data_IF_093971805270
#
_entry.id   IF_093971805270
#
_cell.length_a   1.000
_cell.length_b   1.000
_cell.length_c   1.000
_cell.angle_alpha   90.00
_cell.angle_beta   90.00
_cell.angle_gamma   90.00
#
_symmetry.space_group_name_H-M   'P 1'
#
loop_
_entity.id
_entity.type
_entity.pdbx_description
1 polymer ?
#
# COMPACT_ATOMS: atom_id res chain seq x y z
N UNK A 1 -63.49 -19.04 -54.97
CA UNK A 1 -62.75 -19.06 -54.01
C UNK A 1 -62.09 -19.89 -53.15
N UNK A 2 -61.32 -20.60 -53.35
CA UNK A 2 -60.35 -21.48 -52.32
C UNK A 2 -60.01 -20.87 -51.09
N UNK A 3 -59.75 -21.18 -50.10
CA UNK A 3 -59.24 -20.71 -48.87
C UNK A 3 -58.17 -21.89 -48.55
N UNK A 4 -57.06 -20.78 -48.32
CA UNK A 4 -55.88 -21.53 -47.51
C UNK A 4 -55.73 -21.43 -46.19
N UNK A 5 -55.38 -22.52 -45.72
CA UNK A 5 -55.11 -22.72 -44.11
C UNK A 5 -53.65 -22.21 -43.76
N UNK A 6 -53.50 -20.87 -43.21
CA UNK A 6 -52.72 -20.58 -42.33
C UNK A 6 -51.91 -21.07 -41.64
N UNK A 7 -50.65 -21.42 -41.71
CA UNK A 7 -49.51 -22.02 -40.45
C UNK A 7 -48.61 -21.09 -39.64
N UNK A 8 -48.97 -21.35 -38.46
CA UNK A 8 -48.29 -20.61 -37.74
C UNK A 8 -47.72 -21.78 -37.11
N UNK A 9 -45.95 -20.98 -37.49
CA UNK A 9 -45.03 -21.92 -36.84
C UNK A 9 -45.00 -20.95 -35.65
N UNK A 10 -45.04 -21.88 -34.67
CA UNK A 10 -44.52 -21.25 -33.03
C UNK A 10 -43.24 -22.17 -32.78
N UNK A 11 -42.27 -20.68 -32.97
CA UNK A 11 -41.03 -21.51 -32.77
C UNK A 11 -40.79 -21.25 -30.87
N UNK A 12 -40.72 -22.31 -30.31
CA UNK A 12 -39.92 -22.67 -29.32
C UNK A 12 -38.56 -22.56 -28.90
N UNK A 13 -38.80 -20.99 -28.65
CA UNK A 13 -37.50 -21.17 -27.95
C UNK A 13 -37.56 -21.44 -26.95
N UNK A 14 -36.42 -22.64 -26.09
CA UNK A 14 -35.89 -22.98 -24.94
C UNK A 14 -34.71 -21.97 -24.94
N UNK A 15 -35.33 -20.79 -24.58
CA UNK A 15 -34.44 -20.23 -23.32
C UNK A 15 -34.07 -20.63 -22.04
N UNK A 16 -32.83 -21.49 -21.65
CA UNK A 16 -32.85 -21.75 -20.49
C UNK A 16 -32.02 -20.07 -20.18
N UNK A 17 -32.99 -19.79 -19.19
CA UNK A 17 -32.70 -18.83 -18.05
C UNK A 17 -31.89 -19.39 -17.52
N UNK A 18 -30.51 -19.45 -17.49
CA UNK A 18 -29.15 -19.28 -16.66
C UNK A 18 -29.89 -17.72 -15.99
N UNK A 19 -30.29 -18.02 -14.82
CA UNK A 19 -29.88 -16.80 -14.24
C UNK A 19 -28.60 -16.29 -13.33
N UNK A 20 -27.60 -15.01 -13.80
CA UNK A 20 -26.29 -15.23 -13.36
C UNK A 20 -26.81 -15.36 -12.00
N UNK A 21 -25.69 -16.58 -11.00
CA UNK A 21 -25.58 -16.60 -10.05
C UNK A 21 -24.71 -15.33 -9.50
N UNK A 22 -25.47 -14.22 -9.44
CA UNK A 22 -24.50 -13.64 -8.76
C UNK A 22 -23.58 -13.61 -7.39
N UNK A 23 -22.49 -13.54 -7.34
CA UNK A 23 -21.76 -14.08 -6.14
C UNK A 23 -22.09 -13.36 -5.46
N UNK A 24 -22.22 -14.01 -3.87
CA UNK A 24 -22.45 -13.13 -2.51
C UNK A 24 -21.30 -12.27 -2.01
N UNK A 25 -22.01 -11.33 -1.39
CA UNK A 25 -21.05 -10.36 -1.20
C UNK A 25 -20.30 -10.66 0.07
N UNK A 26 -18.91 -10.49 -0.21
CA UNK A 26 -17.38 -10.72 0.34
C UNK A 26 -17.53 -9.79 1.45
N UNK A 27 -16.84 -10.21 2.84
CA UNK A 27 -16.41 -9.21 3.65
C UNK A 27 -15.16 -9.61 3.59
N UNK A 28 -14.40 -8.50 3.70
CA UNK A 28 -12.86 -8.40 2.88
C UNK A 28 -11.71 -7.29 4.20
N UNK A 29 -10.55 -7.73 3.97
CA UNK A 29 -9.34 -7.08 4.56
C UNK A 29 -8.72 -6.53 3.82
N UNK A 30 -9.11 -5.04 2.67
CA UNK A 30 -8.16 -4.63 1.20
C UNK A 30 -6.62 -4.27 1.78
N UNK A 31 -5.91 -4.97 1.66
CA UNK A 31 -4.72 -4.40 1.12
C UNK A 31 -3.86 -4.07 0.29
N UNK A 32 -2.68 -3.47 0.17
CA UNK A 32 -1.94 -3.10 -0.63
C UNK A 32 -1.56 -4.04 -2.28
N UNK A 33 -1.33 -5.15 -1.69
CA UNK A 33 -0.76 -6.48 -3.47
C UNK A 33 -1.35 -6.65 -2.10
N UNK A 34 -2.02 -7.66 -1.76
CA UNK A 34 -2.96 -8.34 -1.31
C UNK A 34 -4.34 -8.16 -0.30
N UNK A 35 -5.69 -8.94 -0.17
CA UNK A 35 -6.55 -8.78 0.46
C UNK A 35 -7.06 -10.17 1.36
N UNK A 36 -7.63 -9.93 2.55
CA UNK A 36 -7.58 -11.29 3.27
C UNK A 36 -9.36 -11.21 2.79
N UNK A 37 -9.36 -12.69 2.56
CA UNK A 37 -11.29 -12.40 2.74
C UNK A 37 -12.03 -13.72 3.42
N UNK A 38 -12.77 -13.11 3.84
CA UNK A 38 -13.54 -14.05 4.62
C UNK A 38 -15.36 -14.75 3.88
N UNK A 39 -15.22 -15.72 3.40
CA UNK A 39 -17.03 -15.93 2.74
C UNK A 39 -17.62 -17.06 3.39
N UNK A 40 -18.80 -17.46 3.14
CA UNK A 40 -19.45 -18.23 3.63
C UNK A 40 -20.13 -19.27 2.55
N UNK A 41 -19.45 -18.89 1.82
CA UNK A 41 -20.39 -19.75 0.25
C UNK A 41 -19.66 -21.01 -0.23
N UNK A 42 -20.84 -21.55 -0.53
CA UNK A 42 -20.15 -23.33 -1.02
C UNK A 42 -19.08 -23.53 -1.53
N UNK A 43 -19.39 -22.22 -2.73
CA UNK A 43 -17.45 -22.09 -3.17
C UNK A 43 -17.26 -20.81 -3.53
N UNK A 44 -15.86 -20.83 -3.46
CA UNK A 44 -14.84 -19.87 -3.27
C UNK A 44 -15.35 -19.08 -4.50
N UNK A 45 -15.33 -17.64 -4.07
CA UNK A 45 -15.56 -16.54 -5.66
C UNK A 45 -14.36 -16.21 -6.19
N UNK A 46 -12.74 -15.95 -5.36
CA UNK A 46 -11.84 -15.82 -5.89
C UNK A 46 -10.68 -16.91 -5.81
N UNK A 47 -9.84 -16.48 -6.55
CA UNK A 47 -8.17 -17.61 -6.27
C UNK A 47 -7.96 -17.32 -5.24
N UNK A 48 -7.71 -18.50 -4.61
CA UNK A 48 -6.72 -18.15 -3.12
C UNK A 48 -5.53 -18.55 -3.30
N UNK A 49 -4.84 -17.73 -2.67
CA UNK A 49 -2.88 -18.11 -2.44
C UNK A 49 -2.75 -19.21 -1.79
N UNK A 50 -2.48 -20.33 -3.07
CA UNK A 50 -1.68 -21.61 -1.97
C UNK A 50 -1.08 -21.59 -0.40
N UNK A 51 -1.75 -22.12 -0.02
CA UNK A 51 -1.48 -22.63 1.86
C UNK A 51 -2.18 -21.27 2.87
N UNK A 52 -3.27 -20.31 2.22
CA UNK A 52 -3.94 -19.49 2.70
C UNK A 52 -5.05 -19.45 3.48
N UNK A 53 -5.60 -20.64 3.34
CA UNK A 53 -7.25 -21.06 3.11
C UNK A 53 -7.14 -21.27 4.76
N UNK A 54 -8.42 -21.38 5.22
CA UNK A 54 -8.11 -21.19 6.70
C UNK A 54 -9.84 -21.42 7.39
N UNK A 55 -10.22 -22.21 7.41
CA UNK A 55 -11.49 -22.65 8.39
C UNK A 55 -11.78 -22.21 9.09
N UNK A 56 -12.93 -21.22 9.79
CA UNK A 56 -13.34 -20.17 10.67
C UNK A 56 -13.83 -21.12 11.76
N UNK A 57 -13.92 -22.87 12.13
CA UNK A 57 -14.36 -23.08 12.74
C UNK A 57 -13.99 -23.52 14.27
N UNK A 58 -14.58 -23.45 15.53
CA UNK A 58 -14.15 -23.32 16.96
C UNK A 58 -13.31 -24.71 17.22
N UNK A 59 -13.53 -25.90 16.73
CA UNK A 59 -12.99 -27.25 16.52
C UNK A 59 -11.88 -27.71 15.29
N UNK A 60 -11.45 -26.86 14.59
CA UNK A 60 -10.54 -27.10 13.69
C UNK A 60 -8.90 -28.22 13.45
N UNK A 61 -9.21 -29.29 12.86
CA UNK A 61 -7.50 -29.30 12.60
C UNK A 61 -7.11 -28.99 11.54
N UNK A 62 -5.72 -28.77 11.61
CA UNK A 62 -5.14 -28.18 10.26
C UNK A 62 -5.41 -28.69 9.35
N UNK A 63 -5.40 -27.60 8.11
CA UNK A 63 -5.49 -27.89 6.99
C UNK A 63 -3.88 -28.21 6.40
N UNK A 64 -3.46 -29.79 6.28
CA UNK A 64 -2.44 -29.68 6.10
C UNK A 64 -1.73 -29.82 4.90
N UNK A 65 -2.72 -29.52 3.31
CA UNK A 65 -2.51 -29.38 2.50
C UNK A 65 -3.79 -28.69 1.18
N UNK A 66 -3.21 -27.81 0.32
CA UNK A 66 -4.22 -27.36 -0.63
C UNK A 66 -3.72 -27.88 -1.93
N UNK A 67 -4.25 -28.69 -2.58
CA UNK A 67 -4.85 -29.01 -4.17
C UNK A 67 -3.60 -29.11 -5.03
N UNK A 68 -3.66 -29.82 -5.95
CA UNK A 68 -3.42 -30.20 -7.30
C UNK A 68 -4.73 -31.40 -7.79
N UNK A 69 -5.06 -30.73 -8.89
CA UNK A 69 -6.48 -32.04 -9.30
C UNK A 69 -5.64 -33.39 -9.99
N UNK A 70 -4.89 -33.78 -9.73
CA UNK A 70 -4.25 -35.48 -9.98
C UNK A 70 -4.89 -36.14 -9.46
N UNK A 71 -5.29 -35.90 -7.98
CA UNK A 71 -5.75 -37.14 -7.19
C UNK A 71 -6.73 -37.06 -6.83
N UNK A 72 -7.74 -36.08 -6.54
CA UNK A 72 -9.55 -35.43 -6.62
C UNK A 72 -10.27 -36.45 -6.05
N UNK A 73 -10.30 -37.64 -6.82
CA UNK A 73 -10.80 -38.94 -6.67
C UNK A 73 -10.48 -39.53 -5.60
N UNK A 74 -8.96 -39.45 -5.46
CA UNK A 74 -8.52 -39.95 -3.66
C UNK A 74 -8.71 -39.52 -2.51
N UNK A 75 -8.74 -38.30 -2.76
CA UNK A 75 -8.77 -37.58 -1.55
C UNK A 75 -10.55 -37.58 -0.96
N UNK A 76 -11.40 -37.66 -1.97
CA UNK A 76 -13.18 -37.56 -1.32
C UNK A 76 -13.57 -39.01 -1.19
N UNK A 77 -12.29 -40.13 -1.00
CA UNK A 77 -12.99 -41.37 -0.46
C UNK A 77 -11.66 -41.71 0.85
N UNK A 78 -11.33 -40.25 1.72
CA UNK A 78 -10.75 -40.62 2.70
C UNK A 78 -12.06 -40.79 3.86
N UNK A 79 -11.93 -41.47 4.81
CA UNK A 79 -12.82 -41.52 5.81
C UNK A 79 -13.77 -42.75 5.32
N UNK A 80 -14.08 -43.32 3.93
CA UNK A 80 -14.83 -44.56 3.16
C UNK A 80 -14.21 -45.55 3.27
N UNK A 81 -15.44 -46.26 3.16
CA UNK A 81 -14.80 -47.93 2.61
C UNK A 81 -14.45 -48.25 1.43
N UNK A 82 -13.26 -48.34 0.95
CA UNK A 82 -12.84 -48.72 -0.11
C UNK A 82 -12.08 -49.69 -0.81
N UNK A 83 -12.23 -50.17 -2.10
CA UNK A 83 -11.46 -51.48 -2.53
C UNK A 83 -10.86 -50.61 -3.90
N UNK A 84 -8.84 -51.06 -3.30
CA UNK A 84 -8.00 -51.38 -4.25
C UNK A 84 -7.34 -51.92 -4.75
N UNK A 85 -6.71 -51.90 -5.95
CA UNK A 85 -6.42 -52.95 -6.43
C UNK A 85 -4.99 -52.31 -7.66
N UNK A 86 -4.17 -53.30 -7.23
CA UNK A 86 -2.78 -53.34 -7.73
C UNK A 86 -2.67 -53.62 -9.28
N UNK A 87 -2.03 -52.14 -10.12
CA UNK A 87 -2.43 -52.26 -11.16
C UNK A 87 -1.50 -52.98 -11.86
N UNK A 88 -0.86 -53.97 -11.77
CA UNK A 88 0.31 -54.82 -12.24
C UNK A 88 -0.12 -56.55 -11.80
N UNK A 89 -0.85 -56.89 -10.52
CA UNK A 89 -0.22 -58.25 -9.73
C UNK A 89 -1.45 -58.04 -9.37
N UNK A 90 -2.14 -59.45 -9.69
CA UNK A 90 -3.71 -59.68 -8.92
C UNK A 90 -3.80 -59.99 -7.34
N UNK A 91 -3.75 -58.77 -6.49
CA UNK A 91 -3.36 -58.15 -5.31
C UNK A 91 -4.70 -57.32 -5.05
N UNK A 92 -5.51 -57.46 -4.50
CA UNK A 92 -6.57 -56.32 -3.85
C UNK A 92 -7.12 -56.23 -2.38
N UNK A 93 -6.89 -54.99 -1.92
CA UNK A 93 -7.48 -54.78 -0.78
C UNK A 93 -8.76 -53.83 -0.51
N UNK A 94 -9.50 -54.30 0.62
CA UNK A 94 -10.55 -53.79 1.15
C UNK A 94 -10.49 -53.26 2.65
N UNK A 95 -10.88 -51.79 2.73
CA UNK A 95 -10.61 -51.62 4.03
C UNK A 95 -11.32 -49.90 4.02
N UNK A 96 -10.89 -49.28 5.23
CA UNK A 96 -10.94 -47.82 5.21
C UNK A 96 -10.01 -46.91 4.80
N UNK A 97 -9.88 -46.21 3.95
CA UNK A 97 -8.91 -45.11 3.21
C UNK A 97 -8.77 -44.19 4.53
N UNK A 98 -7.75 -43.91 4.95
CA UNK A 98 -7.75 -43.11 6.30
C UNK A 98 -6.43 -41.81 6.17
N UNK A 99 -5.98 -42.46 5.54
CA UNK A 99 -4.95 -40.94 4.95
C UNK A 99 -4.55 -41.22 3.57
N UNK A 100 -4.20 -39.78 3.08
CA UNK A 100 -3.32 -40.20 1.75
C UNK A 100 -2.08 -38.55 2.00
N UNK A 101 -0.69 -39.61 1.77
CA UNK A 101 0.18 -38.58 1.62
C UNK A 101 1.04 -38.22 0.71
N UNK A 102 0.72 -37.11 -0.19
CA UNK A 102 0.74 -36.68 -1.48
C UNK A 102 2.72 -36.88 -1.86
N UNK A 103 3.34 -36.11 -1.07
CA UNK A 103 4.75 -35.73 -1.01
C UNK A 103 5.56 -37.10 -1.39
N UNK A 104 5.09 -38.11 -0.86
CA UNK A 104 5.48 -39.69 -1.02
C UNK A 104 4.83 -40.69 -1.54
N UNK A 105 3.78 -40.25 -2.39
CA UNK A 105 2.98 -41.04 -3.33
C UNK A 105 2.51 -41.81 -2.36
N UNK A 106 2.08 -41.82 -1.02
CA UNK A 106 1.53 -43.04 -0.53
C UNK A 106 0.00 -42.83 -0.19
N UNK A 107 -0.36 -44.13 0.35
CA UNK A 107 -1.78 -44.08 0.98
C UNK A 107 -2.01 -45.37 2.26
N UNK A 108 -2.81 -44.45 3.03
CA UNK A 108 -3.30 -45.62 4.37
C UNK A 108 -4.29 -46.20 4.47
N UNK A 109 -4.28 -47.36 4.76
CA UNK A 109 -5.95 -48.02 3.91
C UNK A 109 -5.85 -49.32 5.91
N UNK A 110 -7.19 -49.04 6.26
CA UNK A 110 -7.50 -49.75 7.42
C UNK A 110 -8.19 -51.03 6.73
N UNK A 111 -7.21 -51.86 7.15
CA UNK A 111 -7.59 -53.61 7.11
C UNK A 111 -7.94 -54.40 7.68
N UNK A 112 -9.30 -54.85 8.42
CA UNK A 112 -9.49 -55.40 9.59
C UNK A 112 -8.53 -54.55 10.91
N UNK A 113 -8.62 -53.67 11.04
CA UNK A 113 -8.19 -52.97 12.29
C UNK A 113 -6.71 -52.48 12.25
N UNK A 114 -6.20 -53.15 11.14
CA UNK A 114 -4.86 -52.78 10.91
C UNK A 114 -4.27 -51.21 10.20
N UNK A 115 -3.77 -50.68 10.28
CA UNK A 115 -3.36 -49.43 9.46
C UNK A 115 -2.29 -49.87 8.00
N UNK A 116 -2.38 -50.48 7.24
CA UNK A 116 -1.21 -50.54 5.73
C UNK A 116 -0.77 -49.34 4.97
N UNK A 117 0.09 -49.13 4.66
CA UNK A 117 0.66 -47.88 3.80
C UNK A 117 0.99 -48.91 2.49
N UNK A 118 0.83 -48.43 1.61
CA UNK A 118 0.07 -48.80 0.37
C UNK A 118 0.76 -47.38 -0.66
N UNK A 119 1.82 -47.84 -2.04
CA UNK A 119 2.15 -46.95 -2.95
C UNK A 119 0.77 -46.36 -3.46
N UNK A 120 0.65 -45.13 -3.35
CA UNK A 120 -0.55 -44.84 -4.20
C UNK A 120 -0.34 -45.13 -5.95
N UNK A 121 0.81 -44.81 -6.65
CA UNK A 121 0.94 -45.03 -7.86
C UNK A 121 0.52 -46.21 -8.47
N UNK A 122 0.70 -47.68 -7.80
CA UNK A 122 0.54 -48.72 -7.54
C UNK A 122 -0.72 -49.63 -8.00
N UNK A 123 -1.64 -48.63 -7.67
CA UNK A 123 -3.15 -49.00 -6.99
C UNK A 123 -4.40 -48.00 -8.48
N UNK A 124 -4.64 -49.18 -8.24
CA UNK A 124 -6.20 -47.76 -8.64
C UNK A 124 -7.80 -48.12 -7.05
N UNK A 125 -8.00 -47.11 -7.34
CA UNK A 125 -9.43 -46.95 -6.36
C UNK A 125 -10.37 -47.55 -7.03
N UNK A 126 -11.37 -48.31 -6.39
CA UNK A 126 -12.71 -48.89 -6.07
C UNK A 126 -12.92 -48.06 -5.07
N UNK A 127 -14.13 -47.31 -5.67
CA UNK A 127 -15.24 -46.76 -4.66
C UNK A 127 -16.27 -48.24 -4.37
N UNK A 128 -16.94 -48.24 -3.22
CA UNK A 128 -17.63 -49.57 -3.21
C UNK A 128 -19.43 -48.82 -3.02
N UNK A 129 -20.22 -49.92 -3.50
CA UNK A 129 -21.48 -48.83 -3.50
C UNK A 129 -21.70 -47.91 -2.71
N UNK A 130 -21.88 -46.45 -3.25
CA UNK A 130 -22.43 -45.67 -2.34
C UNK A 130 -24.07 -45.89 -1.76
N UNK A 131 -24.18 -45.75 -0.47
CA UNK A 131 -25.34 -46.01 -0.06
C UNK A 131 -25.80 -43.95 -0.54
N UNK A 132 -26.91 -44.65 -1.79
CA UNK A 132 -27.52 -43.36 -2.20
C UNK A 132 -26.13 -42.07 -2.59
N UNK A 133 -26.20 -41.63 -4.02
CA UNK A 133 -25.77 -40.47 -4.12
C UNK A 133 -26.32 -39.50 -3.45
N UNK A 134 -26.06 -39.03 -2.24
CA UNK A 134 -26.14 -37.80 -1.91
C UNK A 134 -25.46 -36.76 -3.00
N UNK A 135 -26.67 -36.18 -3.64
CA UNK A 135 -26.08 -34.83 -4.77
C UNK A 135 -26.24 -34.18 -3.83
N UNK A 136 -24.97 -33.78 -3.15
CA UNK A 136 -24.31 -32.75 -2.64
C UNK A 136 -22.84 -33.23 -3.10
N UNK A 137 -21.54 -32.58 -3.98
CA UNK A 137 -20.73 -32.27 -3.86
C UNK A 137 -20.53 -31.10 -2.31
N UNK A 138 -19.88 -31.21 -1.34
CA UNK A 138 -19.99 -30.73 -0.64
C UNK A 138 -18.95 -29.88 -0.74
N UNK A 139 -19.95 -28.76 -0.85
CA UNK A 139 -20.09 -26.92 -0.82
C UNK A 139 -19.55 -27.26 0.30
N UNK A 140 -18.75 -25.89 0.69
CA UNK A 140 -17.87 -25.77 2.36
C UNK A 140 -19.07 -25.04 2.26
N UNK A 141 -20.11 -25.30 3.50
CA UNK A 141 -20.68 -25.12 4.10
C UNK A 141 -20.53 -24.53 5.24
N UNK A 142 -18.93 -24.19 5.32
CA UNK A 142 -18.64 -23.20 6.45
C UNK A 142 -17.80 -22.00 6.10
N UNK A 143 -17.99 -21.33 6.98
CA UNK A 143 -17.01 -20.42 6.15
C UNK A 143 -15.51 -20.14 6.74
N UNK A 144 -15.03 -19.99 5.82
CA UNK A 144 -13.34 -19.60 5.28
C UNK A 144 -13.16 -18.72 5.10
N UNK A 145 -11.92 -18.43 5.18
CA UNK A 145 -10.91 -17.10 5.28
C UNK A 145 -9.29 -17.18 4.45
N UNK A 146 -9.13 -16.79 3.48
CA UNK A 146 -7.97 -16.85 2.55
C UNK A 146 -7.72 -15.32 2.19
N UNK A 147 -6.18 -16.01 1.72
CA UNK A 147 -5.78 -14.68 0.97
C UNK A 147 -5.93 -14.61 -0.40
N UNK A 148 -5.65 -13.36 -1.33
CA UNK A 148 -6.08 -13.34 -2.87
C UNK A 148 -5.08 -12.12 -2.82
N UNK A 149 -4.73 -11.87 -4.73
CA UNK A 149 -3.97 -10.54 -5.23
C UNK A 149 -5.04 -10.47 -6.34
N UNK A 150 -6.16 -10.81 -6.13
CA UNK A 150 -7.32 -10.74 -6.89
C UNK A 150 -8.12 -9.17 -6.46
N UNK A 151 -7.59 -9.11 -5.21
CA UNK A 151 -8.55 -7.49 -4.90
C UNK A 151 -7.26 -7.05 -4.02
N UNK A 152 -7.08 -5.22 -4.34
CA UNK A 152 -6.09 -4.49 -3.95
C UNK A 152 -6.77 -3.19 -3.80
N UNK A 153 -6.31 -2.55 -2.62
CA UNK A 153 -6.11 -1.24 -3.10
C UNK A 153 -5.18 -0.44 -3.27
N UNK A 154 -5.12 1.21 -3.89
CA UNK A 154 -4.06 2.04 -3.47
C UNK A 154 -4.18 3.29 -2.96
N UNK A 155 -3.71 3.72 -2.15
CA UNK A 155 -3.88 5.14 -1.47
C UNK A 155 -3.77 6.45 -2.75
N UNK A 156 -4.58 7.11 -3.04
CA UNK A 156 -4.41 8.83 -4.12
C UNK A 156 -4.49 9.88 -2.97
N UNK A 157 -3.33 10.46 -2.66
CA UNK A 157 -2.85 11.28 -1.64
C UNK A 157 -2.45 12.14 -2.18
N UNK A 158 -3.43 13.82 -2.04
CA UNK A 158 -2.93 14.81 -2.86
C UNK A 158 -3.19 16.26 -1.50
N UNK A 159 -2.12 17.33 -1.79
CA UNK A 159 -2.27 18.40 -0.92
C UNK A 159 -2.27 19.14 -1.81
N UNK A 160 -3.82 19.88 -1.78
CA UNK A 160 -4.04 21.27 -2.45
C UNK A 160 -3.97 22.61 -1.20
N UNK A 161 -3.35 23.59 -1.96
CA UNK A 161 -2.42 24.71 -1.59
C UNK A 161 -3.62 25.77 -2.40
N UNK A 162 -4.09 26.69 -1.47
CA UNK A 162 -5.12 27.63 -1.86
C UNK A 162 -5.23 28.84 -1.19
N UNK A 163 -4.35 29.94 -1.24
CA UNK A 163 -4.58 30.79 -0.67
C UNK A 163 -4.08 30.54 0.79
N UNK A 164 -4.54 30.32 2.02
CA UNK A 164 -4.25 30.86 3.49
C UNK A 164 -4.67 29.02 4.04
N UNK A 165 -4.73 28.21 2.67
CA UNK A 165 -5.70 26.74 3.12
C UNK A 165 -4.77 25.65 2.80
N UNK A 166 -4.48 24.72 2.97
CA UNK A 166 -4.07 23.33 3.00
C UNK A 166 -5.79 22.34 2.68
N UNK A 167 -5.97 22.08 1.62
CA UNK A 167 -6.88 20.85 1.77
C UNK A 167 -5.94 19.56 1.75
N UNK A 168 -6.30 18.47 2.28
CA UNK A 168 -5.57 17.20 2.47
C UNK A 168 -7.21 16.22 1.74
N UNK A 169 -6.69 15.66 0.24
CA UNK A 169 -7.65 14.99 -0.26
C UNK A 169 -7.11 13.62 -0.37
N UNK A 170 -8.17 12.34 0.20
CA UNK A 170 -7.63 10.96 0.34
C UNK A 170 -8.71 10.21 -0.48
N UNK A 171 -8.17 9.16 -1.36
CA UNK A 171 -9.17 8.79 -1.63
C UNK A 171 -8.27 7.27 -1.54
N UNK A 172 -9.09 5.90 -2.18
CA UNK A 172 -8.73 4.64 -2.43
C UNK A 172 -9.26 4.09 -4.02
N UNK A 173 -8.17 3.79 -4.06
CA UNK A 173 -8.24 3.00 -5.92
C UNK A 173 -8.15 1.70 -5.36
N UNK A 174 -9.47 1.11 -5.53
CA UNK A 174 -9.67 -0.42 -5.48
C UNK A 174 -9.58 -0.88 -6.77
N UNK A 175 -8.84 -2.26 -6.76
CA UNK A 175 -8.74 -2.78 -8.28
C UNK A 175 -9.34 -4.15 -8.01
N UNK A 176 -10.07 -4.58 -8.83
CA UNK A 176 -10.52 -6.05 -9.31
C UNK A 176 -9.50 -6.33 -10.30
N UNK A 177 -8.84 -7.49 -10.34
CA UNK A 177 -7.52 -8.15 -11.13
C UNK A 177 -8.43 -9.44 -11.46
N UNK A 178 -9.73 -9.82 -11.08
CA UNK A 178 -10.39 -11.00 -11.26
C UNK A 178 -11.19 -11.08 -12.87
N UNK A 179 -11.48 -11.93 -13.37
CA UNK A 179 -12.82 -12.19 -14.25
C UNK A 179 -14.39 -11.91 -13.91
N UNK A 180 -14.66 -11.71 -12.57
CA UNK A 180 -15.58 -11.69 -12.20
C UNK A 180 -15.87 -10.29 -11.05
N UNK A 181 -17.75 -10.14 -11.09
CA UNK A 181 -17.40 -9.05 -10.35
C UNK A 181 -17.28 -8.82 -8.69
N UNK A 182 -16.73 -8.37 -8.00
CA UNK A 182 -16.68 -8.08 -6.37
C UNK A 182 -17.38 -7.13 -5.93
N UNK A 183 -18.19 -8.12 -5.21
CA UNK A 183 -19.53 -7.02 -4.21
C UNK A 183 -18.73 -7.18 -2.96
N UNK A 184 -18.43 -6.38 -2.16
CA UNK A 184 -17.67 -6.12 -0.91
C UNK A 184 -18.65 -5.90 0.34
N UNK A 185 -18.89 -6.06 0.91
CA UNK A 185 -19.59 -5.46 2.52
C UNK A 185 -18.33 -6.23 3.48
N UNK A 186 -19.52 -4.57 4.13
CA UNK A 186 -18.25 -4.45 5.80
C UNK A 186 -16.86 -4.72 5.73
N UNK A 187 -16.24 -4.09 4.64
CA UNK A 187 -15.00 -4.45 4.12
C UNK A 187 -13.88 -2.89 5.17
N UNK A 188 -12.40 -3.29 5.26
CA UNK A 188 -11.63 -2.04 5.55
C UNK A 188 -10.50 -2.44 4.58
N UNK A 189 -9.66 -1.06 4.70
CA UNK A 189 -8.49 -1.14 3.61
C UNK A 189 -7.90 -0.91 5.14
N UNK A 190 -6.79 -1.74 4.91
CA UNK A 190 -5.52 -2.01 5.08
C UNK A 190 -4.81 -1.05 4.95
N UNK A 191 -3.33 -0.52 5.12
CA UNK A 191 -2.66 0.28 4.54
C UNK A 191 -1.54 -0.69 5.90
N UNK A 192 -0.34 -0.79 4.95
CA UNK A 192 0.64 -1.19 5.99
C UNK A 192 2.13 -0.96 4.55
N UNK A 193 2.91 -0.36 4.83
CA UNK A 193 4.04 0.14 4.05
C UNK A 193 4.73 -0.95 4.31
N UNK A 194 5.30 -1.94 5.08
CA UNK A 194 5.83 -2.83 5.53
C UNK A 194 5.79 -4.12 4.72
N UNK A 195 6.06 -4.28 3.44
CA UNK A 195 6.18 -5.17 2.68
C UNK A 195 6.84 -6.25 2.63
N UNK A 196 6.95 -6.71 4.38
CA UNK A 196 7.35 -8.46 4.51
C UNK A 196 5.69 -8.91 4.30
N UNK A 197 6.45 -9.66 2.96
CA UNK A 197 5.19 -10.97 3.05
C UNK A 197 4.98 -11.54 4.07
N UNK A 198 3.68 -11.86 4.77
CA UNK A 198 3.35 -12.59 6.04
C UNK A 198 3.65 -13.79 5.54
N UNK A 199 4.85 -14.34 5.83
CA UNK A 199 5.59 -15.56 5.59
C UNK A 199 4.91 -16.62 6.30
N UNK A 200 4.47 -17.88 5.89
CA UNK A 200 3.78 -18.82 6.11
C UNK A 200 4.29 -19.39 7.47
N UNK A 201 2.79 -20.36 8.39
CA UNK A 201 3.31 -21.07 8.90
C UNK A 201 4.76 -22.18 9.01
N UNK A 202 4.55 -22.38 7.86
CA UNK A 202 5.67 -23.25 6.78
C UNK A 202 7.20 -22.79 7.12
N UNK A 203 6.93 -21.80 6.61
CA UNK A 203 8.77 -21.17 7.07
C UNK A 203 8.79 -20.48 8.10
N UNK A 204 7.82 -20.11 9.18
CA UNK A 204 8.05 -20.29 10.70
C UNK A 204 8.99 -21.67 11.45
N UNK A 205 8.70 -22.71 10.65
CA UNK A 205 9.47 -24.23 11.04
C UNK A 205 10.75 -24.28 10.77
N UNK A 206 11.16 -23.42 9.60
CA UNK A 206 12.54 -23.11 9.44
C UNK A 206 13.02 -22.19 10.11
N UNK A 207 12.65 -21.52 10.56
CA UNK A 207 13.20 -20.31 11.78
C UNK A 207 12.67 -21.13 12.82
N UNK A 208 12.44 -21.17 13.37
CA UNK A 208 12.34 -21.69 14.73
C UNK A 208 13.83 -22.59 15.12
N UNK A 209 14.53 -23.38 14.12
CA UNK A 209 15.85 -23.48 14.28
C UNK A 209 17.39 -22.79 14.19
N UNK A 210 16.80 -21.32 14.20
CA UNK A 210 17.72 -19.94 13.83
C UNK A 210 17.29 -19.21 15.01
N UNK A 211 18.73 -18.74 15.18
CA UNK A 211 18.38 -17.95 17.00
C UNK A 211 18.45 -16.09 16.46
N UNK A 212 17.24 -15.97 15.19
CA UNK A 212 16.85 -14.60 14.90
C UNK A 212 15.86 -14.48 15.66
N UNK A 213 15.87 -13.61 16.82
CA UNK A 213 14.79 -12.92 17.65
C UNK A 213 14.46 -12.08 16.77
N UNK A 214 12.80 -12.23 16.35
CA UNK A 214 12.33 -11.29 15.68
C UNK A 214 12.08 -9.85 16.45
N UNK A 215 12.66 -8.69 16.01
CA UNK A 215 12.58 -7.42 16.51
C UNK A 215 10.98 -6.77 15.93
N UNK A 216 10.47 -7.17 17.34
CA UNK A 216 9.00 -6.25 17.22
C UNK A 216 9.62 -4.58 16.88
N UNK A 217 9.41 -4.14 15.28
CA UNK A 217 9.23 -2.84 15.54
C UNK A 217 7.76 -1.82 15.27
N UNK A 218 7.94 -1.30 15.83
CA UNK A 218 6.75 -0.63 16.90
C UNK A 218 6.85 0.92 15.97
N UNK A 219 7.31 0.50 14.68
CA UNK A 219 7.13 1.87 13.83
C UNK A 219 6.43 1.78 13.01
N UNK A 220 5.48 0.76 12.50
CA UNK A 220 4.14 0.56 11.92
C UNK A 220 2.97 1.54 11.98
N UNK A 221 3.23 2.34 11.18
CA UNK A 221 1.87 3.34 10.89
C UNK A 221 1.06 2.65 10.23
N UNK A 222 0.45 1.25 10.66
CA UNK A 222 -0.27 0.54 10.31
C UNK A 222 -1.78 1.63 10.54
N UNK A 223 -2.55 1.36 9.48
CA UNK A 223 -3.78 2.24 9.48
C UNK A 223 -5.07 1.78 8.83
N UNK A 224 -6.07 1.07 9.55
CA UNK A 224 -7.12 0.64 9.00
C UNK A 224 -8.10 1.43 8.98
N UNK A 225 -9.04 1.57 7.97
CA UNK A 225 -10.12 2.26 7.32
C UNK A 225 -11.33 1.89 7.43
N UNK A 226 -12.50 1.57 7.90
CA UNK A 226 -13.64 1.14 7.78
C UNK A 226 -14.18 1.97 6.82
N UNK A 227 -15.19 0.78 5.43
CA UNK A 227 -15.53 1.38 4.27
C UNK A 227 -17.60 1.33 5.28
N UNK A 228 -17.68 2.96 5.45
CA UNK A 228 -19.24 2.60 6.23
C UNK A 228 -20.04 2.68 5.37
N UNK A 229 -20.21 1.98 5.12
CA UNK A 229 -21.60 1.64 4.08
C UNK A 229 -21.79 1.59 2.54
N UNK A 230 -21.75 0.81 1.63
CA UNK A 230 -22.79 0.33 0.84
C UNK A 230 -22.28 -1.27 0.38
N UNK A 231 -22.79 -1.83 -0.13
CA UNK A 231 -21.98 -2.88 -1.01
C UNK A 231 -21.69 -2.07 -2.22
N UNK A 232 -20.55 -2.25 -1.98
CA UNK A 232 -19.66 -1.50 -3.12
C UNK A 232 -19.08 -2.83 -4.60
N UNK A 233 -20.19 -2.44 -5.45
CA UNK A 233 -19.83 -3.57 -6.85
C UNK A 233 -18.03 -3.23 -7.97
N UNK A 234 -17.27 -4.06 -7.86
CA UNK A 234 -16.34 -3.60 -8.38
C UNK A 234 -16.30 -4.77 -9.86
N UNK A 235 -16.82 -4.03 -10.77
CA UNK A 235 -16.95 -4.42 -12.38
C UNK A 235 -15.69 -5.67 -12.47
N UNK A 236 -15.18 -6.50 -13.14
CA UNK A 236 -13.94 -7.14 -13.21
C UNK A 236 -12.91 -6.56 -14.24
N UNK A 237 -11.79 -6.95 -14.05
CA UNK A 237 -10.77 -6.20 -14.52
C UNK A 237 -10.81 -4.65 -14.03
N UNK A 238 -10.69 -3.79 -13.63
CA UNK A 238 -11.80 -2.60 -13.67
C UNK A 238 -11.42 -2.05 -11.68
N UNK A 239 -11.08 -0.57 -11.77
CA UNK A 239 -10.54 0.25 -10.87
C UNK A 239 -11.87 0.74 -9.79
N UNK A 240 -12.03 0.99 -9.13
CA UNK A 240 -13.24 1.92 -8.64
C UNK A 240 -12.46 3.27 -7.51
N UNK A 241 -12.35 4.07 -7.75
CA UNK A 241 -12.32 5.54 -6.62
C UNK A 241 -12.83 5.67 -5.89
N UNK A 242 -12.63 5.18 -4.44
CA UNK A 242 -13.62 6.14 -3.31
C UNK A 242 -13.16 7.00 -2.64
N UNK A 243 -13.99 8.09 -2.13
CA UNK A 243 -13.31 9.05 -1.74
C UNK A 243 -13.50 8.87 -0.12
N UNK A 244 -11.81 9.17 0.74
CA UNK A 244 -11.92 9.12 1.87
C UNK A 244 -11.87 10.16 2.56
N UNK A 245 -11.74 10.59 4.13
CA UNK A 245 -12.05 12.02 4.93
C UNK A 245 -11.04 12.32 4.13
N UNK A 246 -11.03 13.69 3.46
CA UNK A 246 -10.79 15.00 3.44
C UNK A 246 -10.64 15.91 4.56
N UNK A 247 -9.52 16.55 4.88
CA UNK A 247 -9.70 17.97 5.56
C UNK A 247 -8.99 19.29 5.32
N UNK A 248 -9.52 20.08 5.98
CA UNK A 248 -9.14 21.43 5.28
C UNK A 248 -8.26 21.79 6.80
N UNK A 249 -7.13 23.02 6.17
CA UNK A 249 -6.32 23.59 7.11
C UNK A 249 -5.55 24.41 7.19
N UNK A 250 -5.36 25.30 7.84
CA UNK A 250 -4.55 26.85 7.64
C UNK A 250 -3.51 26.70 7.92
N UNK A 251 -2.84 27.14 6.89
CA UNK A 251 -1.37 27.74 6.63
C UNK A 251 -1.02 28.19 8.11
N UNK A 252 0.08 28.00 8.45
CA UNK A 252 0.56 28.66 10.03
C UNK A 252 1.56 29.49 9.63
N UNK A 253 2.53 29.18 8.55
CA UNK A 253 4.01 29.44 8.14
C UNK A 253 4.21 29.40 6.93
N UNK A 254 4.25 30.43 5.84
CA UNK A 254 5.00 30.09 4.62
C UNK A 254 6.04 30.76 4.77
N UNK A 255 7.22 30.16 4.19
CA UNK A 255 8.84 30.66 4.07
C UNK A 255 9.24 30.32 2.67
N UNK A 256 10.17 31.27 2.03
CA UNK A 256 11.03 31.24 0.89
C UNK A 256 12.53 30.56 1.32
N UNK A 257 12.21 29.14 1.10
CA UNK A 257 14.04 28.73 2.05
C UNK A 257 14.74 28.54 0.64
N UNK A 258 16.37 29.04 0.88
CA UNK A 258 17.79 29.01 -0.10
C UNK A 258 18.26 28.22 0.99
N UNK A 259 18.83 26.94 0.54
CA UNK A 259 20.38 26.43 1.16
C UNK A 259 21.16 26.17 0.55
N UNK A 260 22.56 27.32 0.87
CA UNK A 260 23.25 27.37 -0.05
C UNK A 260 24.81 26.90 1.21
N UNK A 261 25.75 26.13 0.17
CA UNK A 261 26.69 25.81 0.22
C UNK A 261 28.01 26.21 -0.10
N UNK A 262 28.77 26.71 0.69
CA UNK A 262 30.65 27.49 0.23
C UNK A 262 31.63 26.72 0.19
N UNK A 263 32.20 26.99 -0.67
CA UNK A 263 33.35 25.63 -0.99
C UNK A 263 34.52 27.32 -0.29
N UNK A 264 35.72 26.71 -0.08
CA UNK A 264 37.21 27.72 -0.45
C UNK A 264 36.94 28.65 -1.09
N UNK A 265 37.18 28.53 -2.48
CA UNK A 265 36.73 28.68 -4.01
C UNK A 265 35.76 29.58 -4.17
N UNK A 266 34.85 29.77 -3.33
CA UNK A 266 33.74 30.52 -3.78
C UNK A 266 33.78 31.87 -3.98
N UNK A 267 34.83 32.45 -5.48
CA UNK A 267 34.10 33.86 -5.70
C UNK A 267 33.63 34.25 -6.32
N UNK A 268 32.99 35.34 -6.48
CA UNK A 268 31.83 35.69 -6.94
C UNK A 268 30.19 35.43 -6.68
N UNK A 269 29.23 35.79 -7.19
CA UNK A 269 27.66 36.11 -7.28
C UNK A 269 27.80 34.91 -7.38
N UNK A 270 26.81 34.41 -6.48
CA UNK A 270 26.25 32.72 -6.17
C UNK A 270 24.76 33.53 -5.60
N UNK A 271 24.00 32.30 -6.86
CA UNK A 271 22.35 32.39 -7.43
C UNK A 271 21.96 31.34 -6.13
N UNK A 272 20.72 32.18 -5.54
CA UNK A 272 20.17 31.34 -4.13
C UNK A 272 19.00 31.10 -4.82
N UNK A 273 18.87 29.50 -5.15
CA UNK A 273 17.25 29.10 -5.25
C UNK A 273 16.38 29.02 -3.91
N UNK A 274 15.29 29.66 -4.27
CA UNK A 274 14.74 29.73 -3.10
C UNK A 274 13.50 28.74 -3.49
N UNK A 275 12.69 27.68 -2.22
CA UNK A 275 11.97 26.62 -2.68
C UNK A 275 10.96 27.13 -1.21
N UNK A 276 9.30 27.06 -1.53
CA UNK A 276 8.32 27.81 -0.93
C UNK A 276 8.29 26.65 0.08
N UNK A 277 8.42 27.19 1.47
CA UNK A 277 8.07 25.84 2.23
C UNK A 277 7.00 26.43 3.37
N UNK A 278 5.64 25.11 3.47
CA UNK A 278 4.81 25.61 3.84
C UNK A 278 4.40 24.64 5.09
N UNK A 279 4.21 25.51 6.61
CA UNK A 279 3.88 24.96 7.67
C UNK A 279 2.38 24.68 8.23
N UNK A 280 1.53 23.23 8.44
CA UNK A 280 0.60 23.72 8.77
C UNK A 280 0.37 22.64 9.52
N UNK A 281 -0.86 22.49 10.63
CA UNK A 281 -1.10 21.00 11.35
C UNK A 281 -2.39 20.13 10.71
N UNK A 282 -2.50 19.53 10.56
CA UNK A 282 -3.72 18.52 10.23
C UNK A 282 -5.38 18.49 11.26
N UNK A 283 -6.30 18.70 11.06
CA UNK A 283 -7.35 18.20 12.50
C UNK A 283 -7.63 16.68 12.23
N UNK A 284 -7.39 15.77 11.61
CA UNK A 284 -7.30 14.83 11.57
C UNK A 284 -6.70 13.95 11.25
N UNK A 285 -6.25 12.55 11.76
CA UNK A 285 -5.15 11.67 11.11
C UNK A 285 -5.27 11.32 9.77
N UNK A 286 -4.19 10.89 8.54
CA UNK A 286 -4.03 11.00 7.40
C UNK A 286 -3.16 9.71 7.05
N UNK A 287 -3.13 9.40 5.95
CA UNK A 287 -2.09 8.13 5.12
C UNK A 287 -0.82 8.84 5.15
N UNK A 288 0.18 7.79 5.49
CA UNK A 288 1.31 7.98 5.32
C UNK A 288 1.69 7.56 3.21
N UNK A 289 2.53 8.18 3.09
CA UNK A 289 2.95 8.17 2.15
C UNK A 289 3.43 9.08 1.00
N UNK A 290 3.17 9.31 -0.25
CA UNK A 290 3.56 9.90 -1.53
C UNK A 290 2.40 10.77 -1.92
N UNK A 291 2.75 12.31 -1.31
CA UNK A 291 1.30 13.22 -1.72
C UNK A 291 1.94 14.13 -2.74
N UNK A 292 1.01 13.89 -3.92
CA UNK A 292 1.01 14.92 -4.94
C UNK A 292 0.44 15.97 -4.68
N UNK A 293 1.44 17.48 -4.79
CA UNK A 293 0.90 18.66 -4.24
C UNK A 293 0.66 19.21 -5.70
N UNK A 294 -0.42 20.35 -5.11
CA UNK A 294 -1.28 21.15 -5.93
C UNK A 294 -0.99 22.55 -5.65
N UNK A 295 -0.77 23.64 -6.28
CA UNK A 295 -1.52 25.06 -6.13
C UNK A 295 -3.08 24.98 -6.82
N UNK A 296 -3.66 25.39 -6.53
CA UNK A 296 -5.14 25.93 -6.89
C UNK A 296 -5.04 27.41 -7.47
N UNK A 297 -4.99 27.95 -8.35
CA UNK A 297 -6.10 29.18 -8.93
C UNK A 297 -6.89 29.25 -9.31
N UNK A 298 -8.33 29.85 -8.58
CA UNK A 298 -9.41 29.38 -9.82
C UNK A 298 -9.65 28.08 -10.22
N UNK A 299 -10.01 27.98 -11.26
CA UNK A 299 -10.35 26.54 -11.54
C UNK A 299 -9.30 25.75 -12.03
N UNK A 300 -8.54 25.81 -11.50
CA UNK A 300 -6.84 25.30 -12.27
C UNK A 300 -5.90 25.11 -11.29
N UNK A 301 -5.48 23.70 -11.06
CA UNK A 301 -4.94 23.02 -10.64
C UNK A 301 -3.24 22.82 -11.53
N UNK A 302 -2.41 23.22 -10.48
CA UNK A 302 -0.98 23.48 -10.92
C UNK A 302 -0.13 22.45 -10.33
N UNK A 303 0.31 21.22 -10.84
CA UNK A 303 0.99 20.67 -10.02
C UNK A 303 2.00 21.27 -9.75
N UNK A 304 2.90 20.59 -8.01
CA UNK A 304 3.98 20.67 -8.09
C UNK A 304 4.66 19.16 -7.57
N UNK A 305 5.63 19.62 -6.30
CA UNK A 305 6.43 18.22 -6.08
C UNK A 305 5.62 17.69 -5.40
N UNK A 306 6.16 15.81 -5.73
CA UNK A 306 5.57 14.99 -4.72
C UNK A 306 6.35 15.18 -3.40
N UNK A 307 5.93 14.83 -2.64
CA UNK A 307 6.32 15.29 -1.12
C UNK A 307 5.93 13.98 -0.37
N UNK A 308 6.99 13.38 0.21
CA UNK A 308 6.39 11.74 1.37
C UNK A 308 6.52 12.24 2.77
N UNK A 309 5.31 11.63 3.13
CA UNK A 309 4.94 12.04 4.51
C UNK A 309 5.32 10.41 5.10
N UNK A 310 5.69 10.44 6.11
CA UNK A 310 6.57 9.17 6.79
C UNK A 310 5.36 9.14 7.92
N UNK A 311 4.44 10.03 8.50
CA UNK A 311 3.81 10.38 9.72
C UNK A 311 2.60 11.38 9.69
N UNK A 312 1.37 10.81 9.73
CA UNK A 312 0.68 12.04 9.43
C UNK A 312 -0.59 12.09 10.54
N UNK A 313 -0.42 12.70 11.95
CA UNK A 313 -1.11 12.43 12.70
C UNK A 313 -2.07 14.04 12.88
N UNK A 314 -2.90 13.81 13.69
CA UNK A 314 -4.08 14.97 13.91
C UNK A 314 -3.39 15.58 14.48
N UNK A 315 -3.19 17.17 14.84
CA UNK A 315 -2.42 17.93 15.68
C UNK A 315 -0.75 18.28 15.41
N UNK A 316 -0.01 17.33 14.66
CA UNK A 316 1.67 17.05 14.07
C UNK A 316 1.21 18.47 13.30
N UNK A 317 2.53 19.29 13.41
CA UNK A 317 3.02 19.93 12.87
C UNK A 317 3.72 19.23 11.57
N UNK A 318 3.69 19.59 10.39
CA UNK A 318 4.02 19.10 9.21
C UNK A 318 4.35 20.38 8.45
N UNK A 319 5.98 20.24 7.69
CA UNK A 319 6.45 21.08 7.21
C UNK A 319 6.46 20.64 6.07
N UNK A 320 6.42 21.46 4.62
CA UNK A 320 6.54 20.35 3.50
C UNK A 320 6.72 21.41 2.45
N UNK A 321 7.69 20.76 1.34
CA UNK A 321 8.76 21.97 0.74
C UNK A 321 7.68 21.93 -0.66
N UNK A 322 7.31 22.79 -1.35
CA UNK A 322 6.21 22.59 -2.43
C UNK A 322 7.01 22.80 -4.12
N UNK A 323 7.08 24.23 -4.29
CA UNK A 323 7.91 24.29 -5.58
C UNK A 323 9.26 25.23 -5.24
N UNK A 324 10.27 25.40 -6.72
CA UNK A 324 11.00 26.30 -6.63
C UNK A 324 9.91 27.85 -6.95
N UNK A 325 10.05 28.55 -6.10
CA UNK A 325 9.95 30.18 -6.01
C UNK A 325 10.24 30.65 -7.09
N UNK A 326 9.27 31.17 -7.63
CA UNK A 326 9.52 32.43 -8.59
C UNK A 326 9.49 33.86 -8.08
N UNK A 327 8.89 34.00 -6.98
CA UNK A 327 7.85 34.96 -5.96
C UNK A 327 9.99 35.70 -5.67
N UNK A 328 10.76 35.03 -5.22
CA UNK A 328 11.79 35.30 -4.37
C UNK A 328 12.90 34.75 -5.18
N UNK A 329 13.67 36.16 -5.71
CA UNK A 329 14.78 35.26 -6.28
C UNK A 329 15.98 36.17 -5.04
N UNK A 330 17.35 36.06 -5.46
CA UNK A 330 18.78 36.08 -4.88
C UNK A 330 20.11 35.41 -5.03
N UNK A 331 21.04 36.08 -4.45
CA UNK A 331 22.08 35.60 -4.68
C UNK A 331 22.91 36.04 -3.35
N UNK A 332 23.84 35.59 -3.06
CA UNK A 332 25.22 35.75 -1.94
C UNK A 332 26.50 35.87 -3.21
N UNK A 333 27.03 37.25 -2.38
CA UNK A 333 28.47 37.65 -2.45
C UNK A 333 29.50 37.63 -1.76
N UNK A 334 30.42 36.43 -1.97
CA UNK A 334 32.24 37.00 -1.01
C UNK A 334 32.24 38.35 -1.61
N UNK A 335 32.54 39.92 -0.44
CA UNK A 335 32.78 40.96 -0.58
C UNK A 335 34.24 41.02 -0.52
N UNK A 336 34.46 39.99 0.69
CA UNK A 336 35.90 40.28 0.68
C UNK A 336 36.51 38.76 1.61
N UNK A 337 37.61 38.05 1.28
CA UNK A 337 38.13 37.20 2.48
C UNK A 337 40.09 37.92 2.65
N UNK A 338 40.33 37.72 4.07
CA UNK A 338 41.50 38.10 4.60
C UNK A 338 42.36 36.82 4.03
N UNK A 339 42.06 35.64 3.51
CA UNK A 339 43.00 34.99 2.94
C UNK A 339 42.05 33.65 2.14
N UNK A 340 42.38 33.18 0.87
CA UNK A 340 42.02 31.95 0.61
C UNK A 340 41.95 30.32 1.47
N UNK A 341 43.44 30.46 2.37
CA UNK A 341 43.15 29.29 2.87
C UNK A 341 42.50 29.87 4.76
N UNK A 342 42.74 28.59 5.58
CA UNK A 342 41.82 29.09 6.71
C UNK A 342 43.25 29.16 7.88
N UNK A 343 42.97 29.47 8.84
CA UNK A 343 41.82 29.92 8.97
C UNK A 343 42.02 31.25 8.32
N UNK A 344 40.05 32.24 7.96
CA UNK A 344 39.83 33.35 7.34
C UNK A 344 39.01 33.95 7.48
N UNK A 345 38.72 35.35 7.48
CA UNK A 345 37.57 36.18 8.04
C UNK A 345 37.14 36.56 6.41
N UNK A 346 35.80 36.68 6.26
CA UNK A 346 35.33 36.38 5.35
C UNK A 346 33.99 38.03 5.50
N UNK A 347 33.85 38.62 4.56
CA UNK A 347 32.47 39.73 4.75
C UNK A 347 31.79 39.20 3.78
N UNK A 348 30.31 38.68 3.87
CA UNK A 348 29.38 38.32 2.66
C UNK A 348 28.61 39.05 2.83
N UNK A 349 27.83 39.38 1.01
CA UNK A 349 26.46 40.15 1.07
C UNK A 349 25.40 39.12 0.47
N UNK A 350 24.36 39.49 1.31
CA UNK A 350 22.80 38.17 0.63
C UNK A 350 22.44 39.55 -0.19
N UNK A 351 21.51 39.40 -1.16
CA UNK A 351 20.38 40.43 -1.72
C UNK A 351 19.81 39.41 -2.27
N UNK A 352 18.64 39.92 -1.60
CA UNK A 352 16.89 39.02 -1.87
C UNK A 352 16.09 40.47 -2.50
N UNK A 353 15.40 40.01 -3.48
CA UNK A 353 14.47 40.14 -4.46
C UNK A 353 13.29 39.74 -4.25
N UNK A 354 12.03 40.63 -4.09
CA UNK A 354 10.33 39.94 -4.13
C UNK A 354 9.98 40.45 -5.14
N UNK A 355 9.26 39.52 -6.24
CA UNK A 355 8.71 40.05 -7.70
C UNK A 355 7.46 39.95 -7.21
N UNK A 356 7.06 39.32 -5.40
CA UNK A 356 4.93 39.32 -5.77
C UNK A 356 4.98 41.04 -5.44
N UNK A 357 3.34 40.68 -5.72
CA UNK A 357 2.30 41.95 -4.88
C UNK A 357 2.20 41.77 -3.31
N UNK A 358 2.90 40.46 -2.82
CA UNK A 358 2.72 40.24 -1.29
C UNK A 358 3.84 40.45 -0.81
N UNK A 359 4.06 40.79 0.69
CA UNK A 359 5.17 40.68 1.73
C UNK A 359 5.53 39.11 1.54
N UNK A 360 6.50 38.61 1.40
CA UNK A 360 6.78 37.66 1.91
C UNK A 360 8.07 37.06 2.81
N UNK A 361 7.97 35.65 3.93
CA UNK A 361 9.23 35.63 4.52
C UNK A 361 10.19 34.61 3.95
N UNK A 362 11.69 35.08 4.28
CA UNK A 362 12.41 34.16 3.53
C UNK A 362 13.48 33.61 5.02
N UNK A 363 14.27 32.81 4.31
CA UNK A 363 15.21 32.16 5.04
C UNK A 363 16.08 32.16 4.03
N UNK A 364 17.35 31.75 4.38
CA UNK A 364 18.64 31.34 3.69
C UNK A 364 19.34 30.93 4.53
N UNK A 365 19.63 29.66 4.68
CA UNK A 365 20.35 28.58 5.24
C UNK A 365 22.24 28.59 4.38
N UNK A 366 23.39 29.44 4.71
CA UNK A 366 24.44 29.20 4.07
C UNK A 366 25.84 28.65 5.03
N UNK A 367 25.62 27.19 4.98
CA UNK A 367 26.74 26.69 5.37
C UNK A 367 28.21 26.84 4.63
N UNK A 368 28.98 27.10 5.73
CA UNK A 368 30.20 27.06 5.63
C UNK A 368 31.23 26.13 5.38
N UNK A 369 32.79 26.34 4.41
CA UNK A 369 33.58 25.39 4.56
C UNK A 369 34.02 24.70 5.44
N UNK A 370 33.89 25.59 6.99
CA UNK A 370 34.60 25.22 8.26
C UNK A 370 33.35 25.87 9.35
N UNK A 371 34.27 25.62 10.47
CA UNK A 371 33.63 25.98 11.59
C UNK A 371 33.65 27.78 11.52
N UNK A 372 32.51 28.47 12.21
CA UNK A 372 32.00 29.55 12.30
C UNK A 372 32.47 29.94 14.01
N UNK A 373 33.82 30.67 13.45
CA UNK A 373 34.56 31.25 15.44
C UNK A 373 33.56 32.55 15.49
N UNK A 374 33.35 33.37 15.05
CA UNK A 374 32.89 34.36 15.43
C UNK A 374 31.94 34.97 13.91
N UNK A 375 30.62 35.36 14.89
CA UNK A 375 29.46 35.66 13.57
C UNK A 375 29.29 37.25 13.87
N UNK A 376 29.73 38.46 13.29
CA UNK A 376 29.09 39.95 13.12
C UNK A 376 28.16 40.18 12.16
N UNK A 377 26.88 40.27 12.95
CA UNK A 377 25.60 40.57 11.89
C UNK A 377 24.64 40.88 12.96
N UNK A 378 23.47 41.97 12.73
CA UNK A 378 22.32 42.44 13.17
C UNK A 378 21.10 41.68 12.45
N UNK A 379 21.74 41.04 11.57
CA UNK A 379 20.68 40.27 10.15
C UNK A 379 20.91 38.79 10.00
N UNK A 380 21.73 38.02 10.81
CA UNK A 380 22.40 36.65 10.56
C UNK A 380 22.33 36.27 11.96
N UNK A 381 22.10 34.78 12.22
CA UNK A 381 22.36 33.88 13.38
C UNK A 381 23.08 32.87 13.36
N UNK A 382 23.85 32.20 13.96
CA UNK A 382 24.43 30.86 13.84
C UNK A 382 23.38 30.04 14.14
N UNK A 383 22.94 28.66 13.39
CA UNK A 383 22.10 27.74 13.34
C UNK A 383 23.13 26.43 13.86
N UNK A 384 24.38 26.28 13.30
CA UNK A 384 25.09 25.27 13.96
C UNK A 384 26.60 25.67 13.85
N UNK A 385 27.64 24.55 13.96
CA UNK A 385 28.54 25.10 14.04
C UNK A 385 29.40 25.30 12.29
N UNK A 386 28.88 25.46 11.01
CA UNK A 386 29.39 25.71 10.28
C UNK A 386 28.28 26.58 9.56
N UNK A 387 26.66 26.28 10.21
CA UNK A 387 25.70 26.90 9.56
C UNK A 387 25.08 28.70 9.95
N UNK A 388 24.55 29.41 8.79
CA UNK A 388 24.46 30.82 9.58
C UNK A 388 23.20 30.77 8.72
N UNK A 389 22.04 31.36 9.07
CA UNK A 389 20.80 31.32 9.01
C UNK A 389 20.70 33.07 8.98
N UNK A 390 19.60 33.57 7.76
CA UNK A 390 19.42 34.97 7.31
C UNK A 390 17.88 34.62 7.35
N UNK A 391 17.18 35.31 7.93
CA UNK A 391 15.71 35.12 8.04
C UNK A 391 14.98 36.43 8.07
N UNK A 392 13.71 36.60 7.73
CA UNK A 392 13.27 37.96 7.99
C UNK A 392 11.59 38.05 6.40
N UNK A 393 11.19 39.16 6.80
CA UNK A 393 10.58 39.72 5.65
C UNK A 393 10.95 40.57 5.17
N UNK A 394 10.11 40.20 3.98
CA UNK A 394 10.49 41.39 2.61
C UNK A 394 9.01 41.67 2.04
N UNK A 395 9.29 43.16 1.51
CA UNK A 395 8.04 43.71 0.99
C UNK A 395 7.59 43.85 -0.51
N UNK A 396 6.59 43.27 -0.87
CA UNK A 396 6.22 43.29 -1.99
C UNK A 396 7.16 43.90 -2.88
N UNK A 397 7.29 44.04 -4.36
CA UNK A 397 7.95 44.30 -5.31
C UNK A 397 9.23 45.22 -4.87
N UNK A 398 9.61 44.67 -3.70
CA UNK A 398 11.23 45.27 -3.15
C UNK A 398 12.23 44.42 -3.05
N UNK A 399 13.51 44.93 -3.18
CA UNK A 399 15.13 44.77 -3.24
C UNK A 399 15.67 44.74 -1.53
N UNK A 400 15.94 43.83 -1.09
CA UNK A 400 16.63 43.28 0.86
C UNK A 400 18.12 43.12 0.59
N UNK A 401 19.13 43.67 0.89
CA UNK A 401 20.40 43.46 1.12
C UNK A 401 20.99 43.39 2.03
N UNK A 402 21.50 42.37 3.13
CA UNK A 402 22.08 42.53 4.02
C UNK A 402 23.69 41.96 4.04
N UNK A 403 24.34 42.59 4.93
CA UNK A 403 25.83 42.11 5.06
C UNK A 403 25.71 41.67 6.19
N UNK A 404 26.94 40.45 6.56
CA UNK A 404 27.91 40.02 7.50
C UNK A 404 28.83 39.31 7.52
N UNK A 405 29.83 39.56 8.57
CA UNK A 405 31.17 39.16 8.68
C UNK A 405 31.35 38.39 9.70
N UNK A 406 32.02 36.95 8.98
CA UNK A 406 32.51 35.56 9.69
C UNK A 406 33.59 35.45 10.29
N UNK A 407 34.08 34.92 11.22
CA UNK A 407 35.40 34.09 11.00
C UNK A 407 35.34 32.38 11.27
N UNK A 408 36.51 32.05 10.33
CA UNK A 408 36.57 30.66 10.08
C UNK A 408 37.93 30.28 10.58
N UNK A 409 37.43 29.06 11.08
CA UNK A 409 38.67 27.89 11.64
C UNK A 409 38.97 26.85 10.80
N UNK A 410 40.19 26.67 11.07
CA UNK A 410 40.49 25.06 10.69
C UNK A 410 39.58 23.52 11.54
#
# INVERSE_FOLDING_TARGET
MKKQPTYVYVSVLLGTLTQPIFAAPIDAVIGLSNSQIVENNPTISLSPISGTLLPLQDNFAPITHLQNDSSTNWINEVGQEVRVEHKQRDLNYTGTLTQIQQNNRSMWLSINGRLTQLPLDDFYLIPLEKSEPKKDQAALAFPVSYQTNQLSWSPQLSLIFENNQVTLSQQALLSNHSNTQIDIRKSLLHYSNNANPQRFKIERSSLAMGDMKQEVNYQDNEISYPLEENSLSISPYSNTLISLPSSKSKIEKQTQQANLYTYGNSSGKIDLNFYNTVRFSLPKDGFPGAYKTFWKKGSLLIPSDTITLNTVRANNPLTVTTNKSQDVTGYLTLVSATSEKLPTTQVWTATIENHSDKAQQYSVEHSTNSIVELLESDTATQSNAKGINLSGSIKANSTKTMTYKIELKN
#
